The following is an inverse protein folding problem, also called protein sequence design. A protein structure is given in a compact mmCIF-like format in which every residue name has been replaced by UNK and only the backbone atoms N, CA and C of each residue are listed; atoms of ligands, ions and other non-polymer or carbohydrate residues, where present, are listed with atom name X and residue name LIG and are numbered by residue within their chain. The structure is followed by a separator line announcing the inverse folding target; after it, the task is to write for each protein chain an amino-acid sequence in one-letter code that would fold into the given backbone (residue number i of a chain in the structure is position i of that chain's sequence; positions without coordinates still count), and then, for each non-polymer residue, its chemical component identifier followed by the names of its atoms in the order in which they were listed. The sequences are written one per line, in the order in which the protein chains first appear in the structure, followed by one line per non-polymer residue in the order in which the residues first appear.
data_IF_137703938803
#
_entry.id   IF_137703938803
#
_cell.length_a   1.000
_cell.length_b   1.000
_cell.length_c   1.000
_cell.angle_alpha   90.00
_cell.angle_beta   90.00
_cell.angle_gamma   90.00
#
_symmetry.space_group_name_H-M   'P 1'
#
loop_
_entity.id
_entity.type
_entity.pdbx_description
1 polymer ?
#
# COMPACT_ATOMS: atom_id res chain seq x y z
N UNK A 1 -8.96 6.25 5.96
CA UNK A 1 -8.63 6.71 5.08
C UNK A 1 -7.55 7.53 5.76
N UNK A 2 -7.52 8.31 7.54
CA UNK A 2 -6.32 8.88 8.04
C UNK A 2 -4.96 7.69 8.01
N UNK A 3 -5.43 6.92 8.02
CA UNK A 3 -3.90 5.74 8.24
C UNK A 3 -3.16 6.09 7.13
N UNK A 4 -3.93 5.95 6.06
CA UNK A 4 -3.30 5.52 4.53
C UNK A 4 -2.52 7.26 4.19
N UNK A 5 -2.84 8.31 4.85
CA UNK A 5 -2.41 9.88 4.94
C UNK A 5 -1.43 9.63 5.90
N UNK A 6 -1.39 9.04 6.85
CA UNK A 6 -0.63 9.36 7.90
C UNK A 6 0.94 8.31 7.31
N UNK A 7 0.85 7.04 6.55
CA UNK A 7 2.05 6.63 5.92
C UNK A 7 2.64 7.21 5.10
N UNK A 8 1.75 8.18 4.15
CA UNK A 8 1.89 8.69 3.03
C UNK A 8 2.91 10.00 2.97
N UNK A 9 2.38 10.24 4.45
CA UNK A 9 3.10 11.82 5.20
C UNK A 9 4.92 11.00 5.60
N UNK A 10 4.84 9.98 5.89
CA UNK A 10 6.07 9.40 6.63
C UNK A 10 6.82 9.10 5.77
N UNK A 11 6.14 8.37 4.20
CA UNK A 11 6.96 8.24 3.54
C UNK A 11 7.79 9.53 2.95
N UNK A 12 6.79 10.58 2.69
CA UNK A 12 7.25 11.72 2.15
C UNK A 12 8.57 12.36 2.84
N UNK A 13 7.95 12.38 4.29
CA UNK A 13 9.65 12.45 4.91
C UNK A 13 10.73 11.71 4.77
N UNK A 14 10.82 10.42 4.76
CA UNK A 14 11.89 9.75 4.53
C UNK A 14 12.75 10.10 3.14
N UNK A 15 11.55 10.39 1.98
CA UNK A 15 12.19 10.40 0.70
C UNK A 15 12.59 11.82 0.95
N UNK A 16 11.95 12.94 1.27
CA UNK A 16 12.85 14.31 1.28
C UNK A 16 13.67 13.68 2.15
N UNK A 17 14.45 13.20 3.16
CA UNK A 17 15.09 12.82 3.76
C UNK A 17 16.54 12.22 3.21
N UNK A 18 16.18 11.31 2.24
CA UNK A 18 16.97 10.92 1.46
C UNK A 18 17.62 11.81 0.08
N UNK A 19 16.75 12.31 -0.65
CA UNK A 19 17.16 12.86 -1.35
C UNK A 19 17.91 14.09 -0.59
N UNK A 20 17.57 14.56 0.28
CA UNK A 20 19.00 15.79 0.90
C UNK A 20 19.83 15.23 1.51
N UNK A 21 20.44 14.23 1.36
CA UNK A 21 21.47 13.23 1.67
C UNK A 21 22.43 12.80 0.76
N UNK A 22 21.62 13.25 -0.71
CA UNK A 22 22.59 12.64 -1.84
C UNK A 22 23.54 13.47 -2.46
N UNK A 23 24.43 13.42 -3.36
CA UNK A 23 25.89 14.23 -3.69
C UNK A 23 25.25 15.34 -4.86
N UNK A 24 25.66 16.15 -5.07
CA UNK A 24 25.51 17.06 -5.93
C UNK A 24 25.47 16.59 -7.46
N UNK A 25 26.50 15.69 -7.63
CA UNK A 25 26.38 14.69 -9.01
C UNK A 25 24.81 14.54 -9.43
N UNK A 26 24.50 13.92 -8.49
CA UNK A 26 23.35 13.43 -8.32
C UNK A 26 22.05 14.52 -9.09
N UNK A 27 22.19 15.33 -8.60
CA UNK A 27 21.41 16.96 -8.96
C UNK A 27 21.94 17.44 -10.27
N UNK A 28 23.27 17.53 -10.50
CA UNK A 28 23.35 17.62 -11.70
C UNK A 28 23.19 16.71 -12.92
N UNK A 29 23.71 15.48 -12.44
CA UNK A 29 23.63 14.67 -13.54
C UNK A 29 22.48 13.63 -14.18
N UNK A 30 21.45 13.85 -13.53
CA UNK A 30 19.83 13.28 -13.01
C UNK A 30 18.46 14.03 -12.98
N UNK A 31 18.87 14.79 -12.61
CA UNK A 31 17.51 15.55 -12.44
C UNK A 31 17.49 17.42 -11.87
N UNK A 32 16.63 17.88 -12.68
CA UNK A 32 15.86 18.93 -12.60
C UNK A 32 15.16 18.92 -11.21
N UNK A 33 15.14 19.86 -10.07
CA UNK A 33 14.46 19.99 -9.21
C UNK A 33 12.93 19.76 -9.30
N UNK A 34 12.52 20.45 -10.23
CA UNK A 34 11.23 19.71 -10.60
C UNK A 34 10.67 18.56 -10.79
N UNK A 35 11.33 17.40 -12.19
CA UNK A 35 10.77 16.37 -12.40
C UNK A 35 11.35 15.60 -10.51
N UNK A 36 11.43 15.50 -9.71
CA UNK A 36 11.91 14.96 -8.35
C UNK A 36 10.84 15.17 -7.91
N UNK A 37 10.36 16.30 -7.43
CA UNK A 37 9.07 16.76 -7.05
C UNK A 37 7.60 16.07 -8.15
N UNK A 38 8.04 16.02 -8.83
CA UNK A 38 6.64 15.11 -9.49
C UNK A 38 6.64 14.51 -9.68
N UNK A 39 7.88 13.20 -9.42
CA UNK A 39 8.20 12.12 -9.32
C UNK A 39 7.71 11.91 -7.90
N UNK A 40 8.32 12.36 -6.68
CA UNK A 40 7.72 12.26 -5.64
C UNK A 40 6.08 12.32 -5.30
N UNK A 41 5.38 13.29 -6.05
CA UNK A 41 4.42 13.53 -5.62
C UNK A 41 3.32 12.46 -6.18
N UNK A 42 3.69 12.25 -7.57
CA UNK A 42 2.64 11.02 -8.15
C UNK A 42 3.00 9.64 -7.66
N UNK A 43 4.43 9.15 -7.14
CA UNK A 43 4.80 7.83 -6.88
C UNK A 43 3.95 7.43 -5.11
N UNK A 44 4.12 8.74 -3.91
CA UNK A 44 3.40 9.21 -3.49
C UNK A 44 1.91 8.50 -3.30
N UNK A 45 1.49 9.37 -4.34
CA UNK A 45 0.13 9.35 -4.55
C UNK A 45 -0.36 7.51 -4.50
N UNK A 46 0.16 7.30 -5.63
CA UNK A 46 -0.04 5.26 -5.71
C UNK A 46 0.24 4.55 -4.99
N UNK A 47 1.44 5.18 -4.28
CA UNK A 47 1.46 4.25 -3.12
C UNK A 47 0.75 4.67 -1.77
N UNK A 48 0.27 5.84 -1.01
CA UNK A 48 -0.84 5.81 -0.89
C UNK A 48 -1.95 5.41 -0.71
N UNK A 49 -2.88 5.26 -2.50
CA UNK A 49 -3.64 4.60 -3.03
C UNK A 49 -3.62 3.04 -2.61
N UNK A 50 -2.22 2.49 -3.15
CA UNK A 50 -2.15 1.11 -2.64
C UNK A 50 -2.34 0.64 -1.11
N UNK A 51 -1.87 1.59 -0.16
CA UNK A 51 -1.68 0.75 1.37
C UNK A 51 -3.11 1.73 1.81
N UNK A 52 -3.73 2.48 1.24
CA UNK A 52 -5.08 2.82 1.51
C UNK A 52 -6.23 2.11 1.40
N UNK A 53 -6.50 1.76 0.03
CA UNK A 53 -7.69 1.08 -0.36
C UNK A 53 -7.17 -0.77 -0.64
N UNK A 54 -6.50 -0.59 -1.28
CA UNK A 54 -5.84 -2.08 -2.06
C UNK A 54 -5.63 -2.92 -0.73
N UNK A 55 -5.01 -2.60 0.04
CA UNK A 55 -4.38 -3.37 1.20
C UNK A 55 -5.94 -3.94 2.31
N UNK A 56 -6.47 -2.40 2.49
CA UNK A 56 -7.52 -2.41 3.34
C UNK A 56 -8.35 -3.82 2.82
N UNK A 57 -9.28 -3.82 1.54
CA UNK A 57 -10.03 -4.67 0.81
C UNK A 57 -8.99 -6.06 0.20
N UNK A 58 -7.95 -6.09 0.50
CA UNK A 58 -7.27 -7.64 0.17
C UNK A 58 -7.76 -8.43 1.51
N UNK A 59 -7.19 -7.90 2.85
CA UNK A 59 -7.28 -8.25 3.95
C UNK A 59 -8.75 -8.62 4.45
N UNK A 60 -9.86 -7.75 3.82
CA UNK A 60 -11.37 -7.52 4.11
C UNK A 60 -11.81 -9.09 3.54
N UNK A 61 -11.50 -9.00 2.16
CA UNK A 61 -11.74 -10.38 1.24
C UNK A 61 -11.26 -11.82 2.06
N UNK A 62 -10.05 -11.60 1.69
CA UNK A 62 -9.19 -12.93 2.75
C UNK A 62 -9.87 -13.13 4.16
N UNK A 63 -10.02 -12.51 4.90
CA UNK A 63 -10.87 -12.44 6.12
C UNK A 63 -12.32 -13.06 5.91
N UNK A 64 -12.82 -12.70 5.24
CA UNK A 64 -14.62 -12.87 4.69
C UNK A 64 -14.32 -14.58 3.95
N UNK A 65 -13.59 -14.76 3.05
CA UNK A 65 -12.89 -16.26 2.62
C UNK A 65 -12.77 -17.24 3.77
N UNK A 66 -12.15 -16.89 4.74
CA UNK A 66 -11.78 -18.22 5.57
C UNK A 66 -12.65 -17.89 6.56
N UNK A 67 -13.54 -17.05 7.04
CA UNK A 67 -14.41 -16.92 8.10
C UNK A 67 -15.82 -17.18 7.45
N UNK A 68 -15.77 -17.46 6.22
CA UNK A 68 -16.79 -17.98 5.26
C UNK A 68 -17.06 -19.90 5.07
N UNK A 69 -15.66 -20.22 5.32
CA UNK A 69 -15.26 -21.17 5.11
C UNK A 69 -15.24 -22.25 6.58
N UNK A 70 -15.07 -21.28 7.99
CA UNK A 70 -15.00 -21.72 8.97
C UNK A 70 -16.67 -21.86 9.00
N UNK A 71 -17.44 -20.77 9.16
CA UNK A 71 -18.74 -21.35 8.97
C UNK A 71 -19.77 -22.32 8.14
N UNK A 72 -18.97 -22.37 7.35
CA UNK A 72 -19.84 -23.34 6.56
C UNK A 72 -19.24 -25.27 6.94
N UNK A 73 -17.95 -24.91 7.31
CA UNK A 73 -17.40 -26.73 7.88
C UNK A 73 -18.45 -26.44 9.57
N UNK A 74 -18.56 -25.58 9.90
CA UNK A 74 -18.88 -25.60 11.13
C UNK A 74 -20.63 -26.05 11.58
N UNK A 75 -21.80 -25.54 10.31
CA UNK A 75 -22.89 -25.36 10.10
C UNK A 75 -22.80 -26.94 8.98
N UNK A 76 -22.16 -27.65 8.59
CA UNK A 76 -22.97 -28.40 7.15
C UNK A 76 -21.74 -29.05 6.85
N UNK A 77 -20.70 -29.71 8.01
CA UNK A 77 -19.48 -29.88 7.69
C UNK A 77 -19.63 -31.20 6.25
N UNK A 78 -20.84 -32.05 6.24
CA UNK A 78 -20.93 -33.07 5.31
C UNK A 78 -21.22 -32.68 3.78
N UNK A 79 -22.00 -31.27 3.52
CA UNK A 79 -22.41 -30.37 2.56
C UNK A 79 -20.72 -29.75 1.81
N UNK A 80 -20.03 -29.47 3.03
CA UNK A 80 -19.44 -28.16 2.89
C UNK A 80 -18.31 -29.14 2.12
N UNK A 81 -17.91 -30.42 2.65
CA UNK A 81 -16.74 -31.48 2.26
C UNK A 81 -16.94 -32.11 1.00
N UNK A 82 -17.97 -32.07 0.42
CA UNK A 82 -18.69 -32.35 -0.98
C UNK A 82 -18.75 -31.53 -2.04
N UNK A 83 -18.85 -30.41 -1.57
CA UNK A 83 -18.48 -29.31 -2.41
C UNK A 83 -17.88 -28.47 -2.91
N UNK A 84 -16.57 -28.45 -1.71
CA UNK A 84 -15.35 -28.21 -1.93
C UNK A 84 -14.60 -28.94 -3.47
#
# INVERSE_FOLDING_TARGET
MITGERQAARIRGLYLEAVLRQDIAFFDKEMTTGQLVERMSGDTVLIQDAIGEKVGKFIQLTATFIGGFVVAFSKGWLLASVML
#
